data_IF_099210083378
#
_entry.id   IF_099210083378
#
_cell.length_a   1.000
_cell.length_b   1.000
_cell.length_c   1.000
_cell.angle_alpha   90.00
_cell.angle_beta   90.00
_cell.angle_gamma   90.00
#
_symmetry.space_group_name_H-M   'P 1'
#
loop_
_entity.id
_entity.type
_entity.pdbx_description
1 polymer ?
#
# COMPACT_ATOMS: atom_id res chain seq x y z
N UNK A 1 -3.78 -2.13 4.83
CA UNK A 1 -2.37 -1.27 4.26
C UNK A 1 -1.41 -0.82 5.08
N UNK A 2 -0.25 -1.15 5.21
CA UNK A 2 0.80 -0.42 5.73
C UNK A 2 1.58 0.85 5.12
N UNK A 3 2.31 2.08 5.44
CA UNK A 3 3.22 2.69 4.36
C UNK A 3 4.23 1.84 4.13
N UNK A 4 4.61 2.26 3.14
CA UNK A 4 5.88 1.44 2.84
C UNK A 4 6.61 2.89 2.44
N UNK A 5 7.52 2.59 2.94
CA UNK A 5 9.07 3.71 2.42
C UNK A 5 9.56 3.32 1.18
N UNK A 6 8.97 4.12 0.36
CA UNK A 6 9.74 3.64 -1.09
C UNK A 6 10.35 5.08 -1.90
N UNK A 7 10.58 6.23 -0.80
CA UNK A 7 11.13 7.38 -1.52
C UNK A 7 12.38 6.98 -0.88
N UNK A 8 12.71 6.54 0.16
CA UNK A 8 14.18 6.21 0.72
C UNK A 8 14.79 5.03 0.50
N UNK A 9 14.21 4.17 -0.24
CA UNK A 9 14.67 2.67 -0.32
C UNK A 9 14.85 3.14 -1.94
N UNK A 10 16.22 2.45 -2.32
CA UNK A 10 16.28 1.72 -3.95
C UNK A 10 16.58 0.28 -3.71
N UNK A 11 17.06 -0.02 -4.89
CA UNK A 11 17.59 -1.27 -5.53
C UNK A 11 18.65 -1.94 -4.56
N UNK A 12 19.70 -0.89 -4.75
CA UNK A 12 20.71 -0.92 -3.98
C UNK A 12 21.15 -0.60 -2.39
N UNK A 13 19.94 -1.27 -1.93
CA UNK A 13 19.78 -1.27 -0.57
C UNK A 13 20.54 -2.49 0.07
N UNK A 14 21.38 -2.35 0.90
CA UNK A 14 21.71 -3.73 1.83
C UNK A 14 20.99 -4.16 2.97
N UNK A 15 20.38 -3.25 3.66
CA UNK A 15 19.34 -3.63 4.93
C UNK A 15 17.53 -4.32 4.37
N UNK A 16 17.16 -4.48 3.15
CA UNK A 16 15.76 -4.76 2.53
C UNK A 16 16.30 -6.23 3.48
N UNK A 17 14.89 -6.76 3.74
CA UNK A 17 15.11 -8.88 4.20
C UNK A 17 14.52 -8.88 2.88
N UNK A 18 15.80 -10.38 2.73
CA UNK A 18 15.33 -11.30 2.05
C UNK A 18 15.27 -10.25 0.45
N UNK A 19 16.11 -9.85 0.12
CA UNK A 19 16.11 -8.59 -1.21
C UNK A 19 17.87 -9.01 -1.60
N UNK A 20 18.07 -9.24 -2.66
CA UNK A 20 19.37 -9.53 -3.12
C UNK A 20 19.82 -8.01 -3.85
N UNK A 21 20.44 -7.19 -2.98
CA UNK A 21 20.78 -5.98 -3.86
C UNK A 21 21.66 -5.62 -4.89
N UNK A 22 20.71 -4.78 -6.02
CA UNK A 22 21.35 -4.53 -7.17
C UNK A 22 22.71 -3.71 -7.16
N UNK A 23 23.73 -4.09 -8.12
CA UNK A 23 24.92 -3.33 -8.21
C UNK A 23 24.55 -1.46 -8.39
N UNK A 24 25.43 -1.07 -7.79
CA UNK A 24 25.04 0.46 -8.93
C UNK A 24 25.05 0.81 -10.06
N UNK A 25 25.66 -0.01 -10.66
CA UNK A 25 25.95 -0.45 -12.35
C UNK A 25 24.05 -0.63 -12.76
N UNK A 26 24.15 -1.55 -12.15
CA UNK A 26 22.08 -2.27 -12.99
C UNK A 26 21.60 -1.00 -12.87
N UNK A 27 21.75 -0.14 -11.40
CA UNK A 27 20.24 0.64 -10.66
C UNK A 27 20.79 1.66 -11.76
N UNK A 28 22.37 2.11 -12.32
CA UNK A 28 21.98 3.32 -13.27
C UNK A 28 21.97 3.10 -14.60
N UNK A 29 22.07 2.00 -15.05
CA UNK A 29 21.34 1.46 -16.21
C UNK A 29 19.95 1.33 -16.08
N UNK A 30 19.40 1.06 -15.18
CA UNK A 30 17.75 0.69 -15.23
C UNK A 30 17.12 2.12 -15.56
N UNK A 31 18.36 3.39 -14.54
CA UNK A 31 17.32 4.86 -14.87
C UNK A 31 18.17 5.32 -16.06
N UNK A 32 19.14 4.87 -16.82
CA UNK A 32 19.37 5.77 -18.29
C UNK A 32 18.54 5.39 -19.06
N UNK A 33 17.98 3.72 -19.11
CA UNK A 33 16.76 3.31 -19.95
C UNK A 33 15.45 4.01 -19.79
N UNK A 34 15.16 3.89 -18.92
CA UNK A 34 14.08 4.77 -18.21
C UNK A 34 13.93 6.59 -19.04
N UNK A 35 15.04 7.06 -18.77
CA UNK A 35 15.02 8.30 -18.97
C UNK A 35 15.25 8.44 -20.51
N UNK A 36 15.78 7.52 -21.15
CA UNK A 36 15.33 7.02 -22.88
C UNK A 36 14.45 6.89 -23.20
N UNK A 37 13.68 6.03 -22.53
CA UNK A 37 12.34 5.55 -23.01
C UNK A 37 11.28 6.66 -22.62
N UNK A 38 11.46 7.30 -21.97
CA UNK A 38 10.85 8.79 -21.45
C UNK A 38 11.31 9.81 -22.40
N UNK A 39 11.83 9.98 -22.71
CA UNK A 39 12.62 10.61 -23.87
C UNK A 39 11.95 10.51 -25.68
N UNK A 40 12.14 9.13 -25.74
CA UNK A 40 11.54 8.24 -27.25
C UNK A 40 10.08 8.35 -26.80
N UNK A 41 9.44 8.39 -25.78
CA UNK A 41 7.88 8.70 -25.72
C UNK A 41 7.49 10.52 -25.35
N UNK A 42 7.89 11.18 -25.39
CA UNK A 42 8.30 12.73 -25.69
C UNK A 42 8.02 13.16 -27.33
N UNK A 43 9.09 12.33 -27.96
CA UNK A 43 9.34 12.51 -29.33
C UNK A 43 8.24 11.98 -29.97
N UNK A 44 7.56 10.64 -29.68
CA UNK A 44 6.25 10.47 -30.46
C UNK A 44 5.21 11.05 -29.96
N UNK A 45 5.09 12.03 -28.91
CA UNK A 45 3.77 12.79 -28.11
C UNK A 45 3.73 14.24 -28.93
N UNK A 46 5.24 14.50 -29.42
CA UNK A 46 5.32 16.01 -29.76
C UNK A 46 4.85 15.37 -31.68
N UNK A 47 5.15 14.45 -32.43
CA UNK A 47 4.66 14.16 -33.60
C UNK A 47 3.10 13.84 -33.65
N UNK A 48 2.90 13.43 -32.30
CA UNK A 48 0.75 12.98 -32.36
C UNK A 48 0.85 11.70 -32.42
N UNK A 49 1.78 10.69 -32.43
CA UNK A 49 1.75 9.51 -32.74
C UNK A 49 1.47 8.52 -31.33
N UNK A 50 0.35 8.82 -30.30
CA UNK A 50 -0.07 7.81 -29.26
C UNK A 50 -0.43 6.32 -29.59
N UNK A 51 -0.49 6.29 -30.36
CA UNK A 51 -0.47 4.48 -30.60
C UNK A 51 1.03 3.82 -30.47
N UNK A 52 1.88 4.67 -31.18
CA UNK A 52 3.58 4.11 -31.03
C UNK A 52 3.88 4.32 -29.58
N UNK A 53 3.45 5.54 -29.29
CA UNK A 53 3.86 6.11 -27.67
C UNK A 53 3.40 4.45 -27.16
N UNK A 54 2.10 4.53 -26.67
CA UNK A 54 1.70 3.43 -25.81
C UNK A 54 2.01 2.03 -26.59
N UNK A 55 2.08 1.60 -27.52
CA UNK A 55 2.97 0.32 -28.49
C UNK A 55 4.35 0.19 -27.42
N UNK A 56 5.61 1.20 -27.64
CA UNK A 56 6.79 1.41 -27.02
C UNK A 56 6.37 1.48 -25.39
N UNK A 57 5.48 1.63 -24.92
CA UNK A 57 5.52 1.34 -23.08
C UNK A 57 5.12 -0.32 -23.22
N UNK A 58 4.18 -0.72 -24.16
CA UNK A 58 3.77 -2.35 -23.85
C UNK A 58 5.21 -3.07 -24.33
N UNK A 59 5.54 -2.94 -24.76
CA UNK A 59 6.71 -3.16 -25.35
C UNK A 59 7.78 -3.61 -24.46
N UNK A 60 7.92 -2.58 -23.65
CA UNK A 60 9.31 -2.32 -22.87
C UNK A 60 8.88 -3.13 -21.18
N UNK A 61 7.81 -3.46 -21.29
CA UNK A 61 6.95 -4.15 -19.50
C UNK A 61 8.12 -5.12 -18.76
N UNK A 62 8.88 -5.78 -19.40
CA UNK A 62 10.37 -6.55 -18.56
C UNK A 62 10.91 -5.32 -18.30
N UNK A 63 10.98 -4.14 -18.38
CA UNK A 63 11.38 -2.98 -17.97
C UNK A 63 11.10 -2.43 -16.10
N UNK A 64 10.10 -2.20 -16.15
CA UNK A 64 9.54 -2.26 -14.68
C UNK A 64 9.04 -3.34 -14.26
N UNK A 65 9.17 -4.52 -15.08
CA UNK A 65 8.98 -5.62 -14.31
C UNK A 65 10.41 -6.70 -13.73
N UNK A 66 11.25 -5.80 -13.99
CA UNK A 66 12.29 -6.32 -13.55
C UNK A 66 12.54 -5.81 -11.62
N UNK A 67 11.87 -4.57 -11.57
CA UNK A 67 11.67 -4.43 -10.11
C UNK A 67 10.70 -4.92 -9.17
N UNK A 68 9.81 -6.13 -9.80
CA UNK A 68 8.89 -6.67 -8.67
C UNK A 68 9.55 -7.49 -7.81
N UNK A 69 10.94 -7.93 -7.53
CA UNK A 69 10.90 -8.59 -6.50
C UNK A 69 11.95 -7.71 -5.40
N UNK A 70 12.33 -6.51 -5.73
CA UNK A 70 12.87 -5.63 -4.80
C UNK A 70 11.07 -4.69 -4.11
N UNK A 71 10.14 -4.10 -4.94
CA UNK A 71 9.01 -3.91 -4.51
C UNK A 71 8.14 -5.23 -3.43
N UNK A 72 7.92 -6.01 -4.15
CA UNK A 72 8.00 -7.10 -3.20
C UNK A 72 8.51 -7.08 -1.61
N UNK A 73 9.72 -7.01 -1.83
CA UNK A 73 10.43 -7.19 -0.62
C UNK A 73 10.31 -5.88 0.35
N UNK A 74 10.01 -4.94 0.03
CA UNK A 74 10.11 -4.16 0.66
C UNK A 74 8.29 -3.82 1.39
N UNK A 75 7.14 -5.08 0.96
CA UNK A 75 6.48 -5.14 1.61
C UNK A 75 6.38 -6.44 2.51
N UNK A 76 7.47 -7.09 2.66
CA UNK A 76 7.23 -8.32 3.33
C UNK A 76 7.00 -9.27 2.48
N UNK A 77 6.97 -9.22 1.20
CA UNK A 77 6.20 -9.89 0.10
C UNK A 77 4.79 -9.95 0.11
N UNK A 78 3.99 -8.97 0.88
CA UNK A 78 2.70 -8.60 1.00
C UNK A 78 2.20 -7.83 -0.46
N UNK A 79 0.75 -7.61 -0.85
CA UNK A 79 0.17 -6.55 -1.51
C UNK A 79 0.34 -5.51 -0.84
N UNK A 80 0.41 -4.46 -1.65
CA UNK A 80 0.59 -2.93 -0.86
C UNK A 80 -0.73 -2.45 -0.54
N UNK A 81 -1.38 -3.05 -1.43
CA UNK A 81 -3.00 -2.80 -1.07
C UNK A 81 -4.32 -3.46 0.53
N UNK A 82 -3.75 -4.89 0.15
CA UNK A 82 -5.20 -5.78 0.33
C UNK A 82 -3.90 -6.44 2.33
N UNK A 83 -2.43 -6.07 1.83
CA UNK A 83 -2.05 -6.38 3.01
C UNK A 83 -1.42 -7.97 3.51
N UNK A 84 -2.07 -8.51 2.11
CA UNK A 84 -1.56 -10.41 2.77
C UNK A 84 -0.93 -11.00 1.15
N UNK A 85 -0.37 -11.87 2.20
CA UNK A 85 0.83 -12.52 1.25
C UNK A 85 -0.35 -13.80 -0.27
N UNK A 86 0.05 -13.68 -1.33
CA UNK A 86 -0.52 -14.76 -2.28
C UNK A 86 0.55 -15.81 -2.48
N UNK A 87 -0.21 -17.43 -1.96
CA UNK A 87 0.56 -18.54 -2.26
C UNK A 87 0.75 -19.02 -3.55
N UNK A 88 -0.52 -18.37 -4.18
CA UNK A 88 -1.40 -19.30 -5.62
C UNK A 88 -1.23 -18.02 -6.53
N UNK A 89 -1.51 -17.15 -6.18
CA UNK A 89 -1.98 -16.15 -7.71
C UNK A 89 -0.28 -15.14 -7.45
N UNK A 90 -0.32 -14.65 -8.93
CA UNK A 90 1.03 -13.91 -9.42
C UNK A 90 0.90 -12.42 -8.50
N UNK A 91 1.99 -11.61 -8.06
CA UNK A 91 1.99 -9.95 -7.99
C UNK A 91 2.55 -9.47 -9.29
N UNK A 92 1.60 -8.24 -9.65
CA UNK A 92 1.84 -7.26 -10.93
C UNK A 92 3.00 -6.29 -10.27
N UNK A 93 3.81 -5.60 -10.41
CA UNK A 93 3.92 -4.13 -10.67
C UNK A 93 3.15 -3.14 -11.51
N UNK A 94 2.38 -2.88 -10.27
CA UNK A 94 1.08 -1.85 -10.62
C UNK A 94 1.76 -0.16 -10.97
N UNK A 95 0.84 0.24 -11.77
CA UNK A 95 1.24 1.62 -11.98
C UNK A 95 0.08 2.87 -11.05
N UNK A 96 0.64 2.83 -9.97
CA UNK A 96 0.08 4.12 -9.44
C UNK A 96 -0.74 5.23 -10.15
N UNK A 97 -0.69 5.87 -10.49
CA UNK A 97 -0.75 6.68 -11.80
C UNK A 97 -0.58 5.77 -13.35
N UNK A 98 -2.35 5.67 -14.10
CA UNK A 98 -2.18 4.84 -15.11
C UNK A 98 -1.20 5.32 -16.01
N UNK A 99 -0.97 4.45 -16.77
CA UNK A 99 -0.17 4.89 -18.00
C UNK A 99 -0.58 5.62 -19.32
N UNK A 100 -1.40 4.35 -19.85
CA UNK A 100 -1.90 4.89 -21.03
C UNK A 100 -3.82 5.32 -21.00
N UNK A 101 -4.36 5.72 -20.22
CA UNK A 101 -5.63 5.74 -19.74
C UNK A 101 -5.75 5.99 -18.48
N UNK A 102 -6.69 7.42 -17.59
CA UNK A 102 -6.99 7.47 -16.52
C UNK A 102 -8.45 8.05 -16.54
N UNK A 103 -9.24 6.94 -16.06
CA UNK A 103 -10.32 7.33 -15.92
C UNK A 103 -10.78 7.47 -14.79
N UNK A 104 -12.02 8.76 -14.96
CA UNK A 104 -12.63 9.57 -14.01
C UNK A 104 -13.97 8.72 -13.17
N UNK A 105 -14.48 9.09 -12.35
CA UNK A 105 -15.64 8.44 -11.45
C UNK A 105 -16.69 8.40 -12.65
N UNK A 106 -17.54 8.91 -13.35
CA UNK A 106 -18.33 8.87 -14.17
C UNK A 106 -17.75 8.20 -15.20
N UNK A 107 -16.90 7.31 -15.39
CA UNK A 107 -15.91 6.50 -16.51
C UNK A 107 -15.27 7.72 -17.98
N UNK A 108 -15.74 9.15 -17.53
CA UNK A 108 -14.73 9.83 -18.52
C UNK A 108 -13.12 9.07 -18.63
N UNK A 109 -12.48 9.43 -19.68
CA UNK A 109 -11.38 8.72 -20.50
C UNK A 109 -10.62 10.17 -20.24
N UNK A 110 -9.26 10.46 -19.73
CA UNK A 110 -8.55 11.59 -20.08
C UNK A 110 -7.13 10.46 -20.39
N UNK A 111 -5.84 11.17 -21.14
CA UNK A 111 -4.99 10.66 -21.57
C UNK A 111 -4.27 9.67 -20.42
N UNK A 112 -3.36 9.05 -20.07
CA UNK A 112 -2.64 8.31 -19.13
C UNK A 112 -1.39 9.30 -19.00
N UNK A 113 -0.43 9.06 -17.40
CA UNK A 113 0.44 10.21 -16.94
C UNK A 113 1.81 9.08 -17.66
N UNK A 114 1.77 8.70 -19.24
CA UNK A 114 2.77 8.32 -19.60
C UNK A 114 4.31 8.74 -19.13
N UNK A 115 4.38 9.73 -19.16
CA UNK A 115 5.89 10.09 -19.05
C UNK A 115 6.42 9.60 -17.94
N UNK A 116 5.17 9.08 -16.76
CA UNK A 116 5.61 8.15 -15.32
C UNK A 116 5.35 6.34 -15.80
N UNK A 117 5.47 6.32 -17.07
CA UNK A 117 5.35 4.44 -16.95
C UNK A 117 6.70 3.90 -16.70
N UNK A 118 7.67 4.68 -16.79
CA UNK A 118 9.09 3.92 -16.37
C UNK A 118 9.33 4.72 -15.27
N UNK A 119 9.20 5.03 -13.98
CA UNK A 119 9.03 6.21 -12.94
C UNK A 119 8.92 5.27 -11.76
N UNK A 120 10.01 4.68 -11.26
CA UNK A 120 10.09 3.54 -10.35
C UNK A 120 9.15 4.07 -8.81
N UNK A 121 8.81 5.16 -8.82
CA UNK A 121 7.98 5.99 -8.03
C UNK A 121 6.44 6.12 -7.95
N UNK A 122 5.98 5.79 -9.21
CA UNK A 122 5.05 5.53 -9.67
C UNK A 122 4.70 4.31 -9.30
N UNK A 123 5.35 2.84 -9.27
CA UNK A 123 5.23 1.44 -8.92
C UNK A 123 4.67 0.63 -7.39
N UNK A 124 3.91 0.14 -7.39
CA UNK A 124 2.88 -0.29 -6.12
C UNK A 124 3.12 -1.91 -6.66
N UNK A 125 3.09 -2.55 -5.65
CA UNK A 125 3.54 -4.51 -5.70
C UNK A 125 1.61 -4.96 -5.67
N UNK A 126 0.72 -5.02 -6.38
CA UNK A 126 -0.54 -5.63 -6.18
C UNK A 126 -0.52 -6.98 -6.70
N UNK A 127 -1.72 -7.24 -5.92
CA UNK A 127 -2.36 -8.78 -6.52
C UNK A 127 -3.25 -8.64 -7.40
N UNK A 128 -3.93 -9.59 -7.92
CA UNK A 128 -4.45 -9.63 -9.21
C UNK A 128 -5.67 -9.22 -9.16
N UNK A 129 -6.37 -9.63 -8.35
CA UNK A 129 -7.75 -8.86 -7.88
C UNK A 129 -7.84 -7.24 -7.94
N UNK A 130 -7.07 -6.87 -7.04
CA UNK A 130 -7.27 -5.50 -6.52
C UNK A 130 -6.18 -4.78 -8.20
N UNK A 131 -5.78 -5.68 -8.62
CA UNK A 131 -4.44 -5.03 -10.33
C UNK A 131 -6.00 -4.75 -11.32
N UNK A 132 -6.50 -5.97 -11.51
CA UNK A 132 -7.29 -6.15 -12.77
C UNK A 132 -8.90 -4.81 -12.12
N UNK A 133 -9.23 -4.75 -10.97
CA UNK A 133 -9.92 -3.89 -10.65
C UNK A 133 -10.05 -2.30 -10.16
N UNK A 134 -8.59 -1.97 -10.59
CA UNK A 134 -8.05 -0.42 -10.37
C UNK A 134 -7.86 -0.13 -12.39
N UNK A 135 -7.36 -0.92 -12.72
CA UNK A 135 -6.89 -0.80 -14.48
C UNK A 135 -6.31 1.04 -14.45
N UNK A 136 -7.40 1.49 -15.46
CA UNK A 136 -7.15 3.23 -15.61
C UNK A 136 -7.43 3.87 -14.70
N UNK A 137 -8.22 3.13 -13.13
CA UNK A 137 -9.32 4.47 -12.42
C UNK A 137 -7.85 4.80 -11.85
N UNK A 138 -8.06 6.52 -12.09
CA UNK A 138 -7.72 7.52 -11.42
C UNK A 138 -8.13 8.63 -11.24
N UNK A 139 -9.35 8.65 -10.72
CA UNK A 139 -9.97 10.26 -10.59
C UNK A 139 -9.74 11.22 -10.10
N UNK A 140 -9.87 12.08 -9.99
CA UNK A 140 -9.40 13.48 -9.16
C UNK A 140 -10.86 13.86 -8.86
N UNK A 141 -10.56 14.83 -7.99
CA UNK A 141 -11.70 15.60 -7.18
C UNK A 141 -12.13 16.64 -7.99
N UNK A 142 -13.31 16.84 -8.27
CA UNK A 142 -13.87 18.54 -9.52
C UNK A 142 -13.03 19.54 -8.72
N UNK A 143 -12.73 20.32 -9.83
CA UNK A 143 -11.58 21.18 -9.73
C UNK A 143 -10.03 21.20 -9.71
N UNK A 144 -9.77 19.76 -9.48
CA UNK A 144 -8.43 19.74 -9.36
C UNK A 144 -7.35 20.16 -10.31
N UNK A 145 -6.46 20.75 -10.27
CA UNK A 145 -5.25 20.18 -10.70
C UNK A 145 -5.15 19.20 -11.97
N UNK A 146 -4.41 19.21 -13.11
CA UNK A 146 -4.41 17.89 -14.09
C UNK A 146 -3.10 18.10 -14.15
N UNK A 147 -2.26 17.51 -13.98
CA UNK A 147 -0.58 16.94 -14.18
C UNK A 147 -0.41 16.66 -15.75
N UNK A 148 0.46 16.99 -16.54
CA UNK A 148 0.82 16.79 -17.75
C UNK A 148 2.06 16.70 -17.94
N UNK A 149 2.39 16.11 -18.56
CA UNK A 149 4.35 16.17 -19.11
C UNK A 149 4.97 17.47 -19.36
N UNK A 150 3.65 18.18 -20.12
CA UNK A 150 4.49 20.12 -20.62
C UNK A 150 4.67 20.57 -19.22
N UNK A 151 3.64 20.49 -17.94
CA UNK A 151 3.26 21.20 -16.88
C UNK A 151 3.06 20.43 -15.72
N UNK A 152 3.88 19.58 -15.23
CA UNK A 152 3.96 18.49 -13.69
C UNK A 152 3.39 19.52 -12.89
N UNK A 153 2.09 18.52 -12.43
CA UNK A 153 2.17 19.04 -10.96
C UNK A 153 1.11 18.03 -10.23
N UNK A 154 2.00 16.98 -9.96
CA UNK A 154 1.45 15.90 -9.94
C UNK A 154 1.25 15.41 -8.10
N UNK A 155 1.77 16.14 -7.17
CA UNK A 155 1.78 16.44 -6.17
C UNK A 155 0.66 17.79 -5.78
N UNK A 156 0.21 18.35 -6.57
CA UNK A 156 -0.72 19.43 -6.75
C UNK A 156 -2.89 18.75 -7.37
N UNK A 157 -2.33 17.53 -7.03
CA UNK A 157 -3.57 16.90 -7.62
C UNK A 157 -4.68 16.20 -6.05
N UNK A 158 -5.87 16.52 -6.34
CA UNK A 158 -6.63 15.73 -5.16
C UNK A 158 -7.11 14.71 -5.49
N UNK A 159 -6.22 13.48 -5.65
CA UNK A 159 -6.67 12.42 -6.27
C UNK A 159 -7.33 11.01 -5.00
N UNK A 160 -8.57 10.77 -5.78
CA UNK A 160 -9.45 9.22 -4.89
C UNK A 160 -8.53 8.71 -4.48
N UNK A 161 -7.57 8.06 -5.13
CA UNK A 161 -7.11 6.90 -4.67
C UNK A 161 -6.17 6.90 -3.61
N UNK A 162 -6.39 6.08 -2.76
CA UNK A 162 -4.96 5.89 -1.44
C UNK A 162 -3.68 5.17 -1.91
N UNK A 163 -2.76 5.86 -1.77
CA UNK A 163 -1.53 5.46 -2.18
C UNK A 163 -0.44 5.16 -0.94
N UNK A 164 -0.31 3.88 -0.86
CA UNK A 164 0.54 3.09 0.09
C UNK A 164 2.02 3.74 0.11
N UNK A 165 2.83 4.71 -0.18
CA UNK A 165 3.59 5.12 -0.17
C UNK A 165 3.49 6.55 0.52
N UNK A 166 2.15 6.86 1.01
CA UNK A 166 2.10 7.84 1.54
C UNK A 166 1.81 8.01 2.67
N UNK A 167 2.12 8.13 3.98
CA UNK A 167 1.97 7.91 5.35
C UNK A 167 0.50 9.00 6.04
N UNK A 168 0.32 9.94 5.28
CA UNK A 168 -0.90 10.21 5.15
C UNK A 168 -2.17 10.01 5.05
N UNK A 169 -2.13 9.09 3.15
CA UNK A 169 -3.08 8.43 3.21
C UNK A 169 -3.19 6.88 3.60
N UNK A 170 -2.17 6.40 4.14
CA UNK A 170 -2.16 5.08 5.04
C UNK A 170 -2.87 5.70 6.37
N UNK A 171 -2.49 6.68 6.67
CA UNK A 171 -3.37 7.05 7.98
C UNK A 171 -5.21 7.01 8.13
N UNK A 172 -5.00 7.20 6.97
CA UNK A 172 -6.91 7.54 6.39
C UNK A 172 -7.56 6.37 6.51
N UNK A 173 -7.19 5.02 6.85
CA UNK A 173 -7.57 4.34 6.83
C UNK A 173 -7.58 3.43 8.10
N UNK A 174 -8.56 2.80 8.58
CA UNK A 174 -8.99 1.89 9.57
C UNK A 174 -9.71 0.33 9.23
N UNK A 175 -9.82 -0.22 10.57
CA UNK A 175 -10.32 -1.51 10.52
C UNK A 175 -11.45 -1.59 11.64
N UNK A 176 -12.27 -2.33 11.21
CA UNK A 176 -13.75 -2.33 12.36
C UNK A 176 -13.43 -4.01 12.77
N UNK A 177 -14.25 -4.14 13.83
CA UNK A 177 -14.51 -5.52 14.29
C UNK A 177 -14.99 -7.41 13.33
N UNK A 178 -15.72 -6.45 12.30
CA UNK A 178 -16.24 -7.41 11.57
C UNK A 178 -14.74 -7.44 10.16
N UNK A 179 -13.10 -6.91 10.34
CA UNK A 179 -12.50 -6.67 9.61
C UNK A 179 -12.58 -5.96 8.32
N UNK A 180 -13.54 -4.96 7.72
CA UNK A 180 -13.63 -4.19 7.14
C UNK A 180 -12.81 -3.05 7.24
N UNK A 181 -12.31 -2.45 6.00
CA UNK A 181 -11.76 -1.22 6.03
C UNK A 181 -13.43 -0.36 6.53
N UNK A 182 -12.20 0.73 6.90
CA UNK A 182 -13.27 1.55 7.11
C UNK A 182 -12.37 3.28 7.64
N UNK A 183 -12.79 4.24 6.95
CA UNK A 183 -12.69 5.62 7.03
C UNK A 183 -11.52 5.58 9.06
N UNK A 184 -10.52 6.52 9.14
CA UNK A 184 -10.34 6.35 10.50
C UNK A 184 -11.00 7.48 11.05
N UNK A 185 -10.71 7.26 12.47
CA UNK A 185 -11.78 8.53 12.99
C UNK A 185 -10.84 9.63 13.37
N UNK A 186 -11.77 11.31 12.82
CA UNK A 186 -11.36 11.80 12.63
C UNK A 186 -11.04 13.15 11.12
N UNK A 187 -11.22 11.78 10.41
CA UNK A 187 -11.11 12.20 8.55
C UNK A 187 -12.36 13.17 8.55
N UNK A 188 -11.66 14.03 7.53
CA UNK A 188 -12.58 15.04 6.85
C UNK A 188 -13.94 14.26 6.01
N UNK A 189 -14.52 14.81 5.46
CA UNK A 189 -15.66 14.77 4.47
C UNK A 189 -14.77 14.13 3.32
N UNK A 190 -13.87 14.93 2.70
CA UNK A 190 -13.11 14.52 1.57
C UNK A 190 -12.24 13.09 1.90
N UNK A 191 -11.37 13.16 2.56
CA UNK A 191 -10.84 11.82 2.88
C UNK A 191 -11.50 10.64 3.51
N UNK A 192 -12.48 10.68 3.83
CA UNK A 192 -13.79 9.81 4.13
C UNK A 192 -13.86 9.03 2.74
N UNK A 193 -14.63 9.94 2.10
CA UNK A 193 -14.38 9.69 0.54
C UNK A 193 -13.99 9.44 -0.96
N UNK A 194 -12.42 9.80 -0.52
CA UNK A 194 -11.52 8.47 -0.82
C UNK A 194 -11.00 7.70 -0.02
N UNK A 195 -10.86 7.06 0.72
CA UNK A 195 -11.14 6.15 1.35
C UNK A 195 -12.34 4.78 0.70
N UNK A 196 -13.64 5.39 0.75
CA UNK A 196 -14.94 4.61 0.23
C UNK A 196 -14.52 4.22 -1.18
N UNK A 197 -14.11 4.93 -1.77
CA UNK A 197 -14.23 5.14 -3.35
C UNK A 197 -12.89 3.96 -3.13
N UNK A 198 -11.49 4.34 -2.71
CA UNK A 198 -10.74 3.33 -2.48
C UNK A 198 -11.05 1.72 -2.73
N UNK A 199 -11.58 1.60 -1.00
CA UNK A 199 -12.28 0.39 -0.87
C UNK A 199 -13.07 -0.40 -1.99
N UNK A 200 -14.29 0.06 -2.07
CA UNK A 200 -14.84 -0.19 -3.42
C UNK A 200 -14.44 -0.45 -4.53
N UNK A 201 -13.31 0.03 -5.55
CA UNK A 201 -12.52 0.09 -6.54
C UNK A 201 -11.96 -1.06 -6.09
N UNK A 202 -11.16 -1.33 -5.16
CA UNK A 202 -10.37 -2.52 -5.48
C UNK A 202 -11.16 -3.98 -4.69
N UNK A 203 -12.02 -3.64 -3.99
CA UNK A 203 -12.60 -4.86 -3.80
C UNK A 203 -12.48 -5.61 -2.53
N UNK A 204 -11.76 -4.27 -1.47
CA UNK A 204 -11.40 -4.83 -0.59
C UNK A 204 -12.43 -4.91 0.84
N UNK A 205 -13.43 -4.73 0.72
CA UNK A 205 -14.48 -5.19 1.92
C UNK A 205 -15.64 -6.55 1.10
N UNK A 206 -15.91 -6.54 -0.58
CA UNK A 206 -16.28 -7.40 -0.81
C UNK A 206 -15.65 -8.55 -1.41
N UNK A 207 -14.95 -8.62 -0.98
CA UNK A 207 -13.90 -10.09 -1.07
C UNK A 207 -13.76 -11.06 -0.03
N UNK A 208 -14.54 -11.59 0.00
CA UNK A 208 -15.20 -12.62 1.59
C UNK A 208 -13.89 -13.00 2.13
N UNK A 209 -13.04 -13.86 1.44
CA UNK A 209 -12.01 -14.56 2.55
C UNK A 209 -10.55 -13.54 2.64
N UNK A 210 -10.82 -12.18 1.99
CA UNK A 210 -10.15 -11.12 2.85
C UNK A 210 -10.97 -10.51 4.24
N UNK A 211 -12.16 -10.40 4.20
CA UNK A 211 -12.51 -9.86 5.45
C UNK A 211 -12.60 -10.68 6.20
N UNK A 212 -12.44 -12.07 5.68
CA UNK A 212 -12.52 -13.07 7.24
C UNK A 212 -11.31 -13.28 8.06
N UNK A 213 -10.00 -12.98 7.03
CA UNK A 213 -8.95 -13.66 7.50
C UNK A 213 -8.38 -12.08 8.54
N UNK A 214 -9.13 -11.05 7.96
CA UNK A 214 -8.62 -10.00 8.99
C UNK A 214 -9.58 -9.99 10.08
N UNK A 215 -10.91 -10.45 10.28
CA UNK A 215 -11.70 -11.14 11.58
C UNK A 215 -10.87 -11.68 12.32
N UNK A 216 -10.46 -12.97 11.31
CA UNK A 216 -9.99 -13.70 12.58
C UNK A 216 -8.45 -13.08 13.25
N UNK A 217 -7.49 -12.30 12.30
CA UNK A 217 -6.38 -11.82 12.89
C UNK A 217 -7.10 -10.49 14.16
N UNK A 218 -8.35 -9.76 13.96
CA UNK A 218 -8.88 -8.86 14.89
C UNK A 218 -9.47 -9.53 15.99
N UNK A 219 -9.86 -10.64 16.25
CA UNK A 219 -10.59 -11.86 17.44
C UNK A 219 -9.54 -12.19 18.08
N UNK A 220 -8.19 -12.70 17.06
CA UNK A 220 -6.98 -12.84 17.78
C UNK A 220 -6.44 -12.28 18.61
N UNK A 221 -6.30 -10.60 18.25
CA UNK A 221 -5.70 -9.57 19.39
C UNK A 221 -6.78 -9.11 20.20
N UNK A 222 -7.84 -9.34 20.07
CA UNK A 222 -9.08 -9.23 21.34
C UNK A 222 -8.98 -9.95 22.07
N UNK A 223 -8.34 -11.17 21.79
CA UNK A 223 -8.28 -12.40 23.31
C UNK A 223 -6.98 -11.98 23.93
N UNK A 224 -5.94 -11.58 23.27
CA UNK A 224 -5.18 -11.00 23.41
C UNK A 224 -4.57 -9.99 24.29
N UNK A 225 -5.41 -8.85 24.13
CA UNK A 225 -6.31 -7.57 24.84
C UNK A 225 -7.11 -8.22 26.62
N UNK A 226 -7.94 -8.94 26.30
CA UNK A 226 -8.63 -9.49 27.47
C UNK A 226 -7.29 -10.01 28.44
N UNK A 227 -6.26 -11.10 27.60
CA UNK A 227 -5.41 -11.94 28.70
C UNK A 227 -4.72 -11.05 29.13
N UNK A 228 -3.90 -9.96 28.25
CA UNK A 228 -2.79 -8.64 29.24
C UNK A 228 -3.67 -8.12 30.09
N UNK A 229 -5.45 -7.36 30.32
CA UNK A 229 -5.99 -7.33 31.16
C UNK A 229 -6.33 -8.04 32.42
N UNK A 230 -6.74 -9.12 32.25
CA UNK A 230 -6.40 -10.45 33.26
C UNK A 230 -5.21 -10.72 33.77
N UNK A 231 -4.32 -10.70 33.33
CA UNK A 231 -3.12 -10.83 33.53
C UNK A 231 -2.39 -9.45 34.50
N UNK A 232 -2.66 -8.57 34.07
CA UNK A 232 -2.11 -6.94 34.67
C UNK A 232 -3.04 -7.01 35.49
N UNK A 233 -4.40 -7.19 36.21
CA UNK A 233 -5.27 -7.04 37.56
C UNK A 233 -4.67 -7.88 38.55
N UNK A 234 -4.38 -9.49 38.04
CA UNK A 234 -3.62 -10.42 38.81
C UNK A 234 -2.35 -9.60 39.75
N UNK A 235 -1.74 -8.91 38.60
CA UNK A 235 -0.34 -8.63 39.07
C UNK A 235 -0.44 -7.41 40.18
N UNK A 236 -1.49 -6.43 39.90
CA UNK A 236 -1.80 -5.34 40.42
C UNK A 236 -2.15 -6.08 42.08
N UNK A 237 -2.95 -7.01 42.22
CA UNK A 237 -3.54 -7.70 43.70
C UNK A 237 -2.71 -8.45 44.56
N UNK A 238 -1.03 -8.07 44.21
CA UNK A 238 -0.08 -8.81 44.64
C UNK A 238 1.22 -9.29 43.70
N UNK A 239 2.35 -9.48 44.18
CA UNK A 239 3.28 -9.55 43.13
C UNK A 239 4.00 -10.95 42.75
N UNK A 240 3.06 -11.24 41.34
CA UNK A 240 2.34 -12.90 41.18
C UNK A 240 3.40 -12.77 40.25
N UNK A 241 4.31 -14.22 40.48
CA UNK A 241 5.59 -14.13 38.92
C UNK A 241 4.81 -14.48 38.04
N UNK A 242 3.82 -15.70 37.91
CA UNK A 242 3.53 -16.28 37.07
C UNK A 242 2.42 -15.10 36.26
N UNK A 243 1.71 -14.37 36.97
CA UNK A 243 0.81 -13.09 36.08
C UNK A 243 1.72 -12.50 35.11
N UNK A 244 2.91 -12.71 35.82
CA UNK A 244 4.26 -11.54 35.25
C UNK A 244 4.41 -11.70 34.53
N UNK A 245 4.61 -13.35 33.87
CA UNK A 245 5.50 -14.46 32.94
C UNK A 245 4.17 -14.10 31.46
N UNK A 246 3.23 -14.24 32.18
CA UNK A 246 1.72 -14.63 31.60
C UNK A 246 1.55 -13.28 30.75
N UNK A 247 2.07 -11.58 31.63
CA UNK A 247 1.98 -10.64 30.57
C UNK A 247 2.81 -9.98 29.93
N UNK A 248 4.07 -10.70 30.24
CA UNK A 248 5.02 -10.96 28.74
C UNK A 248 4.86 -11.54 27.95
N UNK A 249 4.19 -12.84 28.10
CA UNK A 249 3.82 -13.50 26.76
C UNK A 249 3.34 -12.80 26.16
N UNK A 250 2.02 -12.17 26.51
CA UNK A 250 0.83 -11.29 26.12
C UNK A 250 1.13 -10.34 25.27
N UNK A 251 2.39 -9.62 25.73
CA UNK A 251 3.08 -8.31 25.10
C UNK A 251 3.43 -8.65 24.36
N UNK A 252 4.51 -9.98 24.27
CA UNK A 252 5.19 -10.09 23.14
C UNK A 252 4.25 -10.75 21.75
N UNK A 253 3.20 -11.38 21.78
CA UNK A 253 2.36 -11.58 20.79
C UNK A 253 1.49 -10.88 20.27
N UNK A 254 1.26 -9.82 21.19
CA UNK A 254 0.78 -8.44 20.39
C UNK A 254 1.49 -7.51 19.47
N UNK A 255 2.82 -7.10 20.40
CA UNK A 255 4.18 -6.90 19.33
C UNK A 255 4.28 -7.35 17.67
N UNK A 256 4.20 -9.36 17.76
CA UNK A 256 4.75 -9.77 16.69
C UNK A 256 3.39 -9.30 15.99
N UNK A 257 2.47 -9.53 16.19
CA UNK A 257 0.71 -9.10 15.38
C UNK A 257 0.82 -7.94 14.64
N UNK A 258 1.17 -6.92 15.61
CA UNK A 258 1.44 -5.59 15.09
C UNK A 258 2.67 -5.12 14.46
N UNK A 259 3.55 -5.69 14.13
CA UNK A 259 4.95 -5.89 13.38
C UNK A 259 4.79 -5.34 12.03
N UNK A 260 5.17 -4.37 11.22
CA UNK A 260 5.22 -4.32 10.12
C UNK A 260 5.28 -5.13 8.47
N UNK A 261 6.02 -6.41 9.10
CA UNK A 261 6.44 -7.60 8.42
C UNK A 261 4.87 -8.71 8.55
N UNK A 262 4.17 -8.58 9.99
CA UNK A 262 3.17 -9.40 9.66
C UNK A 262 2.34 -9.14 8.81
N UNK A 263 1.31 -10.47 8.58
CA UNK A 263 0.38 -10.36 7.61
C UNK A 263 -0.91 -9.21 8.49
N UNK A 264 -1.55 -8.45 7.48
CA UNK A 264 -2.75 -7.80 8.41
C UNK A 264 -2.10 -7.23 9.36
N UNK A 265 -0.99 -6.44 9.74
CA UNK A 265 -0.87 -5.70 11.02
C UNK A 265 -1.55 -4.93 10.94
N UNK A 266 -1.73 -3.54 9.95
CA UNK A 266 -2.57 -2.78 10.22
C UNK A 266 -3.96 -3.08 10.80
N UNK A 267 -4.46 -4.23 11.07
CA UNK A 267 -5.79 -4.39 11.62
C UNK A 267 -5.49 -4.80 13.00
N UNK A 268 -4.25 -5.61 13.18
CA UNK A 268 -3.90 -5.61 14.82
C UNK A 268 -4.06 -4.47 15.47
N UNK A 269 -2.78 -4.03 14.81
CA UNK A 269 -3.00 -1.75 15.34
C UNK A 269 -3.71 -1.48 15.07
N UNK A 270 -4.99 -1.50 14.56
CA UNK A 270 -6.25 -0.95 15.08
C UNK A 270 -6.91 -1.50 15.82
N UNK A 271 -6.83 -3.08 16.13
CA UNK A 271 -7.41 -3.48 17.33
C UNK A 271 -7.11 -3.10 18.73
N UNK A 272 -6.15 -2.72 18.65
CA UNK A 272 -5.31 -1.92 19.74
C UNK A 272 -5.39 -0.29 19.97
N UNK A 273 -5.50 0.40 18.96
CA UNK A 273 -5.40 1.50 18.73
C UNK A 273 -7.08 1.93 19.40
N UNK A 274 -8.66 1.21 18.95
CA UNK A 274 -9.30 1.21 19.07
C UNK A 274 -9.78 0.76 20.75
N UNK A 275 -8.35 0.48 21.45
CA UNK A 275 -9.11 0.33 23.01
C UNK A 275 -8.79 1.44 24.09
N UNK A 276 -8.29 2.69 23.19
CA UNK A 276 -7.41 3.80 23.81
C UNK A 276 -6.95 3.60 25.49
N UNK A 277 -6.17 2.58 25.34
CA UNK A 277 -5.33 2.49 26.06
C UNK A 277 -3.92 2.34 26.19
N UNK A 278 -3.19 3.40 26.87
CA UNK A 278 -1.91 3.80 26.62
C UNK A 278 -0.65 2.79 26.99
N UNK A 279 -1.00 2.11 27.77
CA UNK A 279 -0.01 0.67 27.90
C UNK A 279 -0.35 -0.26 27.02
N UNK A 280 -1.60 -0.41 26.25
CA UNK A 280 -1.91 -1.46 24.83
C UNK A 280 -1.12 -0.18 23.51
N UNK A 281 -1.47 0.78 23.63
CA UNK A 281 -0.45 1.58 22.15
C UNK A 281 0.65 1.18 22.40
N UNK A 282 1.45 1.31 23.82
CA UNK A 282 3.19 1.37 23.24
C UNK A 282 3.41 -0.11 22.79
N UNK A 283 2.20 -1.01 22.43
CA UNK A 283 2.76 -2.01 22.08
C UNK A 283 2.85 -2.39 20.39
N UNK A 284 2.02 -0.91 19.63
CA UNK A 284 2.41 -0.81 18.31
C UNK A 284 3.62 -0.06 18.04
N UNK A 285 4.58 -0.63 17.19
CA UNK A 285 5.36 -0.09 16.92
C UNK A 285 5.85 -0.34 14.96
#
# INVERSE_FOLDING_TARGET
MIFIDLEHKKPTDTDIPNWVPWTQAQWEAWLAKSNQLVNDMAALEAAGKYNERNALIDENRAHWGALKEWLLALSGRKCWFSEVRELYSHYDVEHFRPKKEAKALDGTNRDGYWWLAFDYMNFRACGNVGNRKKGGWFPLQQGSLISTYSAPCEESEARYLIDPIDDYDVSLIAFDEEGKVVPAPGTSAWEQQRVEQTVKRLKLNEHVTLAEERRKVWQKVDGLIEDFQRAKTRCATGNNPAAKEKLKAVRYGIREMTSPTAELSSVARWCVLMRSDPQLSMLVG
#
